data_IF_038551427347
#
_entry.id   IF_038551427347
#
_cell.length_a   1.000
_cell.length_b   1.000
_cell.length_c   1.000
_cell.angle_alpha   90.00
_cell.angle_beta   90.00
_cell.angle_gamma   90.00
#
_symmetry.space_group_name_H-M   'P 1'
#
loop_
_entity.id
_entity.type
_entity.pdbx_description
1 polymer ?
#
# COMPACT_ATOMS: atom_id res chain seq x y z
N UNK A 1 -24.04 5.90 -6.38
CA UNK A 1 -23.19 5.39 -5.20
C UNK A 1 -22.02 4.60 -6.56
N UNK A 2 -20.85 5.95 -6.36
CA UNK A 2 -19.64 4.81 -7.06
C UNK A 2 -18.56 4.41 -5.99
N UNK A 3 -18.69 2.87 -5.84
CA UNK A 3 -17.89 2.31 -5.44
C UNK A 3 -16.41 2.68 -5.61
N UNK A 4 -15.81 3.14 -4.83
CA UNK A 4 -14.14 3.09 -5.17
C UNK A 4 -13.20 2.19 -5.19
N UNK A 5 -12.92 1.09 -5.57
CA UNK A 5 -12.18 0.17 -5.24
C UNK A 5 -10.87 0.65 -5.24
N UNK A 6 -9.93 0.14 -3.93
CA UNK A 6 -9.03 0.24 -3.29
C UNK A 6 -7.69 -0.65 -3.33
N UNK A 7 -7.08 -0.56 -4.68
CA UNK A 7 -5.63 -1.38 -5.10
C UNK A 7 -4.91 -1.55 -4.78
N UNK A 8 -4.10 -2.44 -3.85
CA UNK A 8 -2.83 -2.35 -3.20
C UNK A 8 -2.10 -3.09 -4.01
N UNK A 9 -1.06 -2.91 -4.42
CA UNK A 9 -0.01 -3.39 -5.37
C UNK A 9 1.59 -3.68 -4.53
N UNK A 10 1.57 -5.12 -3.35
CA UNK A 10 2.52 -5.54 -2.78
C UNK A 10 4.08 -6.06 -3.61
N UNK A 11 5.07 -5.38 -3.77
CA UNK A 11 6.25 -5.64 -4.25
C UNK A 11 6.68 -7.37 -3.78
N UNK A 12 7.13 -7.89 -4.82
CA UNK A 12 7.72 -8.82 -5.02
C UNK A 12 9.08 -8.69 -4.28
N UNK A 13 9.60 -9.47 -3.74
CA UNK A 13 11.02 -9.74 -3.19
C UNK A 13 12.12 -10.05 -3.99
N UNK A 14 11.44 -11.04 -4.67
CA UNK A 14 11.92 -12.47 -5.60
C UNK A 14 11.36 -13.03 -6.80
N UNK A 15 10.38 -11.84 -7.16
CA UNK A 15 9.68 -12.70 -8.42
C UNK A 15 8.59 -13.85 -7.97
N UNK A 16 8.62 -14.23 -6.76
CA UNK A 16 7.47 -14.92 -6.29
C UNK A 16 6.38 -14.88 -5.03
N UNK A 17 7.69 -14.69 -4.51
CA UNK A 17 7.16 -14.20 -2.71
C UNK A 17 6.96 -13.34 -2.51
N UNK A 18 5.85 -13.10 -1.48
CA UNK A 18 5.50 -11.65 -0.40
C UNK A 18 6.04 -11.52 0.66
N UNK A 19 6.78 -10.97 0.94
CA UNK A 19 7.16 -11.26 2.87
C UNK A 19 5.93 -10.82 3.18
N UNK A 20 5.70 -11.50 4.27
CA UNK A 20 4.60 -12.05 5.24
C UNK A 20 5.33 -11.09 6.42
N UNK A 21 4.39 -10.56 7.51
CA UNK A 21 4.64 -10.13 8.80
C UNK A 21 4.43 -8.81 8.39
N UNK A 22 5.49 -8.00 9.37
CA UNK A 22 4.92 -6.47 9.75
C UNK A 22 5.76 -5.29 8.58
N UNK A 23 4.87 -4.80 8.14
CA UNK A 23 4.97 -3.66 7.03
C UNK A 23 4.93 -2.44 7.31
N UNK A 24 5.30 -1.02 6.94
CA UNK A 24 4.91 -0.08 6.82
C UNK A 24 4.60 0.66 5.47
N UNK A 25 3.12 0.91 6.09
CA UNK A 25 2.22 1.47 4.78
C UNK A 25 2.33 2.78 4.94
N UNK A 26 2.31 3.88 4.32
CA UNK A 26 2.13 5.28 4.21
C UNK A 26 1.02 5.73 2.95
N UNK A 27 -0.15 6.46 3.92
CA UNK A 27 -1.45 6.54 3.06
C UNK A 27 -0.83 8.20 3.02
N UNK A 28 -0.87 8.72 1.44
CA UNK A 28 -0.99 10.17 1.59
C UNK A 28 -2.12 10.64 0.72
N UNK A 29 -2.43 11.40 1.33
CA UNK A 29 -4.01 12.67 1.14
C UNK A 29 -3.64 13.74 0.28
N UNK A 30 -3.10 14.21 -1.10
CA UNK A 30 -2.81 15.25 -1.51
C UNK A 30 -4.26 15.79 -2.25
N UNK A 31 -4.71 17.01 -2.49
CA UNK A 31 -5.27 17.59 -3.67
C UNK A 31 -4.81 17.39 -5.01
N UNK A 32 -3.49 18.06 -5.34
CA UNK A 32 -2.68 17.78 -6.34
C UNK A 32 -1.73 16.10 -6.39
N UNK A 33 -2.31 15.47 -7.29
CA UNK A 33 -1.41 13.87 -7.25
C UNK A 33 -0.12 14.53 -7.83
N UNK A 34 0.61 15.88 -7.95
CA UNK A 34 2.17 16.30 -8.50
C UNK A 34 2.79 16.10 -7.47
N UNK A 35 2.00 16.46 -6.03
CA UNK A 35 2.68 16.94 -4.80
C UNK A 35 2.98 15.23 -3.94
N UNK A 36 2.66 14.02 -4.65
CA UNK A 36 2.96 12.47 -3.44
C UNK A 36 4.92 12.55 -3.83
N UNK A 37 5.43 13.62 -4.05
CA UNK A 37 6.79 13.51 -4.06
C UNK A 37 7.15 13.13 -2.52
N UNK A 38 8.70 13.02 -2.48
CA UNK A 38 9.82 12.55 -1.18
C UNK A 38 9.85 14.07 -1.00
N UNK A 39 10.05 14.76 0.42
CA UNK A 39 10.22 15.78 0.46
C UNK A 39 9.44 17.11 0.05
N UNK A 40 8.45 17.00 -0.77
CA UNK A 40 7.45 18.27 -1.27
C UNK A 40 6.31 18.22 -0.06
N UNK A 41 5.93 19.86 -0.30
CA UNK A 41 5.04 20.02 0.72
C UNK A 41 3.44 19.43 -0.05
N UNK A 42 2.71 18.51 0.81
CA UNK A 42 1.94 18.53 0.32
C UNK A 42 0.42 19.34 0.11
N UNK A 43 0.54 20.61 0.57
CA UNK A 43 -0.01 21.50 1.03
C UNK A 43 -1.30 20.91 1.85
N UNK A 44 -2.98 21.27 1.00
CA UNK A 44 -3.82 20.44 1.75
C UNK A 44 -3.90 19.10 1.91
N UNK A 45 -3.47 18.25 3.02
CA UNK A 45 -3.30 16.58 2.87
C UNK A 45 -3.23 16.16 3.70
N UNK A 46 -3.04 15.22 4.13
CA UNK A 46 -2.85 14.46 5.69
C UNK A 46 -1.47 12.80 4.90
N UNK A 47 -0.92 13.26 5.70
CA UNK A 47 0.14 11.75 5.40
C UNK A 47 -0.33 10.85 6.56
N UNK A 48 -0.26 9.82 7.05
CA UNK A 48 -0.69 8.78 7.94
C UNK A 48 0.42 7.27 7.75
N UNK A 49 1.10 7.06 8.39
CA UNK A 49 1.80 5.94 8.58
C UNK A 49 1.25 4.81 9.47
N UNK A 50 1.25 3.77 9.03
CA UNK A 50 0.44 2.62 9.44
C UNK A 50 1.24 1.28 9.41
N UNK A 51 1.24 0.40 10.89
CA UNK A 51 1.96 -0.84 10.58
C UNK A 51 0.89 -1.82 10.25
N UNK A 52 1.25 -2.28 8.65
CA UNK A 52 0.46 -3.49 8.55
C UNK A 52 0.61 -4.80 8.84
N UNK A 53 0.03 -5.89 9.15
CA UNK A 53 0.40 -7.28 8.88
C UNK A 53 0.14 -7.81 7.53
N UNK A 54 0.95 -7.96 6.40
CA UNK A 54 0.77 -9.34 5.66
C UNK A 54 0.75 -10.47 6.37
N UNK A 55 -0.52 -11.00 5.87
CA UNK A 55 -0.30 -13.05 5.65
C UNK A 55 -0.58 -13.43 4.24
N UNK A 56 0.35 -14.08 3.91
CA UNK A 56 0.30 -14.73 2.51
C UNK A 56 -0.84 -15.33 2.71
N UNK A 57 -1.38 -15.41 1.17
CA UNK A 57 -2.28 -16.49 1.11
C UNK A 57 -1.70 -17.98 0.89
N UNK A 58 -2.05 -19.04 1.67
CA UNK A 58 -1.44 -20.41 1.45
C UNK A 58 -2.34 -21.02 0.25
N UNK A 59 -1.55 -21.12 -0.95
CA UNK A 59 -1.84 -21.60 -2.17
C UNK A 59 -2.86 -23.20 -1.50
N UNK A 60 -3.81 -23.18 -1.03
CA UNK A 60 -4.38 -24.80 -1.07
C UNK A 60 -4.61 -25.25 -2.02
N UNK A 61 -3.50 -26.35 -2.36
CA UNK A 61 -3.61 -27.01 -3.46
C UNK A 61 -5.32 -27.91 -3.33
N UNK A 62 -6.12 -27.69 -3.57
CA UNK A 62 -7.31 -28.49 -3.73
C UNK A 62 -6.98 -29.02 -4.97
N UNK A 63 -7.10 -30.43 -4.48
CA UNK A 63 -6.40 -31.63 -5.27
C UNK A 63 -7.85 -32.07 -5.66
#
# INVERSE_FOLDING_TARGET
>A
MTQSDISLTIPQIDGRYYVGGQHRMRIVLVQDARNRKACQNTGYGEVRDYTVNIIPKEISSDA
#
